data_IF_123567345602
#
_entry.id   IF_123567345602
#
_cell.length_a   1.000
_cell.length_b   1.000
_cell.length_c   1.000
_cell.angle_alpha   90.00
_cell.angle_beta   90.00
_cell.angle_gamma   90.00
#
_symmetry.space_group_name_H-M   'P 1'
#
loop_
_entity.id
_entity.type
_entity.pdbx_description
1 polymer ?
#
# COMPACT_ATOMS: atom_id res chain seq x y z
N UNK A 1 4.91 -19.82 -43.93
CA UNK A 1 4.65 -19.43 -42.52
C UNK A 1 5.51 -19.35 -41.06
N UNK A 2 5.92 -21.09 -40.89
CA UNK A 2 6.62 -21.19 -39.82
C UNK A 2 7.87 -21.06 -39.78
N UNK A 3 8.62 -20.72 -41.30
CA UNK A 3 9.97 -20.54 -41.61
C UNK A 3 10.25 -18.75 -41.39
N UNK A 4 9.38 -18.23 -41.44
CA UNK A 4 9.42 -16.80 -40.73
C UNK A 4 9.53 -15.89 -39.09
N UNK A 5 8.96 -17.26 -38.77
CA UNK A 5 9.03 -16.82 -37.36
C UNK A 5 10.07 -17.59 -36.23
N UNK A 6 10.64 -18.74 -36.88
CA UNK A 6 12.21 -18.90 -36.43
C UNK A 6 12.88 -18.28 -36.74
N UNK A 7 13.31 -17.38 -37.71
CA UNK A 7 14.36 -16.37 -38.25
C UNK A 7 14.25 -15.21 -37.82
N UNK A 8 12.54 -14.56 -37.10
CA UNK A 8 12.95 -13.75 -36.09
C UNK A 8 12.92 -13.85 -34.43
N UNK A 9 12.64 -15.02 -34.48
CA UNK A 9 12.92 -15.26 -32.79
C UNK A 9 14.35 -15.32 -32.59
N UNK A 10 15.24 -16.27 -33.65
CA UNK A 10 16.63 -15.68 -33.66
C UNK A 10 17.76 -14.76 -33.41
N UNK A 11 17.13 -14.03 -34.75
CA UNK A 11 17.02 -12.19 -34.61
C UNK A 11 17.20 -11.50 -33.16
N UNK A 12 15.69 -11.73 -32.60
CA UNK A 12 15.19 -10.80 -31.19
C UNK A 12 16.64 -11.48 -30.12
N UNK A 13 16.52 -12.58 -30.10
CA UNK A 13 17.47 -13.45 -29.04
C UNK A 13 18.75 -13.00 -29.49
N UNK A 14 19.44 -12.92 -30.59
CA UNK A 14 21.35 -12.22 -30.77
C UNK A 14 21.22 -10.34 -30.41
N UNK A 15 19.77 -10.12 -30.43
CA UNK A 15 19.60 -8.52 -30.43
C UNK A 15 19.63 -8.07 -28.72
N UNK A 16 18.97 -8.97 -27.81
CA UNK A 16 18.86 -8.92 -27.07
C UNK A 16 20.39 -9.46 -25.70
N UNK A 17 20.85 -10.90 -26.53
CA UNK A 17 22.23 -10.93 -25.76
C UNK A 17 23.29 -9.72 -26.16
N UNK A 18 23.11 -8.48 -27.57
CA UNK A 18 23.70 -7.89 -27.52
C UNK A 18 23.61 -6.45 -26.87
N UNK A 19 22.49 -6.43 -26.68
CA UNK A 19 21.90 -5.06 -25.70
C UNK A 19 22.31 -5.94 -24.25
N UNK A 20 22.35 -7.43 -23.81
CA UNK A 20 22.42 -7.26 -22.57
C UNK A 20 24.31 -7.36 -22.41
N UNK A 21 25.05 -7.40 -23.44
CA UNK A 21 26.14 -7.60 -23.42
C UNK A 21 26.73 -6.12 -23.59
N UNK A 22 26.20 -5.39 -24.32
CA UNK A 22 26.33 -3.77 -23.97
C UNK A 22 25.88 -3.43 -22.24
N UNK A 23 24.71 -3.73 -22.22
CA UNK A 23 24.32 -2.89 -20.52
C UNK A 23 25.20 -4.04 -19.57
N UNK A 24 25.74 -5.29 -19.85
CA UNK A 24 26.60 -5.89 -18.83
C UNK A 24 27.98 -5.39 -19.17
N UNK A 25 28.43 -5.18 -20.14
CA UNK A 25 29.84 -4.25 -19.98
C UNK A 25 30.38 -3.38 -20.02
N UNK A 26 29.00 -2.63 -19.89
CA UNK A 26 28.43 -0.93 -19.24
C UNK A 26 28.91 -1.13 -17.73
N UNK A 27 28.24 -2.16 -17.25
CA UNK A 27 27.91 -2.50 -15.76
C UNK A 27 29.21 -2.97 -15.07
N UNK A 28 29.76 -4.08 -15.78
CA UNK A 28 31.42 -4.53 -15.47
C UNK A 28 32.36 -3.89 -15.62
N UNK A 29 32.78 -2.85 -16.51
CA UNK A 29 33.34 -2.26 -16.84
C UNK A 29 33.43 -1.02 -15.43
N UNK A 30 32.46 -0.72 -14.48
CA UNK A 30 32.69 -0.18 -13.42
C UNK A 30 32.35 -0.43 -11.98
N UNK A 31 33.16 -1.90 -12.00
CA UNK A 31 32.86 -2.40 -10.80
C UNK A 31 32.22 -2.32 -9.75
N UNK A 32 30.99 -2.33 -10.09
CA UNK A 32 29.84 -1.91 -9.10
C UNK A 32 29.83 -3.26 -8.75
N UNK A 33 29.97 -4.36 -8.85
CA UNK A 33 29.67 -5.15 -7.80
C UNK A 33 30.91 -6.05 -6.89
N UNK A 34 30.98 -5.08 -5.51
CA UNK A 34 31.13 -5.24 -4.09
C UNK A 34 32.55 -4.66 -4.03
N UNK A 35 32.33 -2.98 -3.96
CA UNK A 35 32.93 -2.58 -2.97
C UNK A 35 32.59 -1.27 -2.46
N UNK A 36 32.60 -0.49 -1.30
CA UNK A 36 32.32 0.83 -0.75
C UNK A 36 32.49 1.74 -1.80
N UNK A 37 31.32 2.71 -1.83
CA UNK A 37 30.83 3.76 -3.03
C UNK A 37 31.81 4.72 -2.33
N UNK A 38 32.95 5.39 -3.35
CA UNK A 38 33.77 6.56 -3.27
C UNK A 38 33.41 7.35 -4.53
N UNK A 39 32.78 8.29 -4.23
CA UNK A 39 32.50 9.50 -4.64
C UNK A 39 33.02 9.64 -5.88
N UNK A 40 33.11 10.16 -7.44
CA UNK A 40 33.66 9.94 -8.70
C UNK A 40 32.61 11.37 -8.92
N UNK A 41 32.88 12.06 -9.73
CA UNK A 41 31.97 13.56 -10.28
C UNK A 41 31.46 12.62 -11.06
N UNK A 42 30.02 12.44 -11.46
CA UNK A 42 28.95 12.06 -12.45
C UNK A 42 29.31 12.56 -13.17
N UNK A 43 29.27 11.22 -14.57
CA UNK A 43 29.41 11.68 -15.93
C UNK A 43 27.97 11.54 -16.31
N UNK A 44 26.80 12.81 -16.48
CA UNK A 44 25.18 12.46 -16.41
C UNK A 44 24.90 11.60 -18.04
N UNK A 45 25.56 11.97 -18.87
CA UNK A 45 25.95 11.07 -20.11
C UNK A 45 25.91 9.38 -19.73
N UNK A 46 25.86 8.85 -18.77
CA UNK A 46 26.16 7.90 -17.98
C UNK A 46 24.97 7.15 -17.81
N UNK A 47 23.88 8.11 -17.14
CA UNK A 47 22.65 7.57 -16.58
C UNK A 47 22.18 7.63 -17.86
N UNK A 48 21.50 8.53 -18.48
CA UNK A 48 20.93 8.86 -19.91
C UNK A 48 21.10 7.54 -20.92
N UNK A 49 22.11 7.04 -20.84
CA UNK A 49 22.27 6.37 -21.72
C UNK A 49 22.01 4.71 -21.21
N UNK A 50 22.52 4.26 -20.29
CA UNK A 50 21.98 3.24 -19.09
C UNK A 50 20.43 3.43 -19.25
N UNK A 51 19.31 4.35 -19.05
CA UNK A 51 18.00 4.66 -19.18
C UNK A 51 17.49 4.47 -20.39
N UNK A 52 18.10 4.48 -21.29
CA UNK A 52 17.62 4.18 -22.97
C UNK A 52 17.78 3.03 -23.55
N UNK A 53 19.11 2.19 -22.70
CA UNK A 53 19.69 0.57 -23.11
C UNK A 53 18.43 -0.04 -22.51
N UNK A 54 17.73 0.30 -20.73
CA UNK A 54 16.75 -0.61 -20.33
C UNK A 54 15.93 -0.34 -21.34
N UNK A 55 15.16 0.94 -21.89
CA UNK A 55 13.94 1.25 -22.22
C UNK A 55 13.74 0.06 -23.39
N UNK A 56 15.24 -0.21 -24.19
CA UNK A 56 14.91 -0.88 -25.77
C UNK A 56 14.76 -2.16 -25.15
N UNK A 57 15.43 -2.53 -24.04
CA UNK A 57 15.34 -4.27 -23.97
C UNK A 57 14.05 -4.56 -23.34
N UNK A 58 13.45 -3.89 -22.55
CA UNK A 58 11.91 -3.58 -22.46
C UNK A 58 11.39 -4.12 -22.98
N UNK A 59 11.38 -3.19 -24.07
CA UNK A 59 10.40 -3.12 -25.36
C UNK A 59 10.94 -4.10 -26.32
N UNK A 60 11.93 -4.92 -26.57
CA UNK A 60 12.30 -6.21 -26.83
C UNK A 60 11.58 -7.65 -26.52
N UNK A 61 11.94 -7.08 -24.81
CA UNK A 61 11.21 -8.33 -24.43
C UNK A 61 9.39 -8.95 -24.32
N UNK A 62 9.03 -7.63 -24.24
CA UNK A 62 7.30 -7.24 -24.79
C UNK A 62 6.88 -7.73 -26.27
N UNK A 63 8.03 -7.62 -27.27
CA UNK A 63 7.76 -8.33 -28.08
C UNK A 63 7.93 -9.91 -28.55
N UNK A 64 9.02 -10.53 -27.56
CA UNK A 64 9.56 -11.89 -27.84
C UNK A 64 8.55 -12.52 -26.61
N UNK A 65 7.67 -11.77 -25.88
CA UNK A 65 7.08 -12.61 -25.06
C UNK A 65 5.39 -13.32 -25.70
N UNK A 66 5.04 -12.31 -26.73
CA UNK A 66 3.83 -12.53 -27.26
C UNK A 66 3.91 -13.83 -27.74
N UNK A 67 5.44 -14.85 -27.98
CA UNK A 67 4.69 -16.52 -28.21
C UNK A 67 5.11 -17.28 -27.14
N UNK A 68 5.40 -17.02 -25.81
CA UNK A 68 5.51 -18.05 -25.24
C UNK A 68 4.95 -17.54 -23.38
N UNK A 69 4.92 -18.71 -22.65
CA UNK A 69 4.12 -18.03 -21.16
C UNK A 69 4.71 -17.22 -20.34
N UNK A 70 3.72 -16.39 -20.31
CA UNK A 70 4.32 -14.60 -19.72
C UNK A 70 4.77 -14.67 -18.43
N UNK A 71 5.25 -16.11 -17.59
CA UNK A 71 5.59 -16.03 -15.87
C UNK A 71 6.76 -15.42 -16.15
N UNK A 72 7.45 -16.14 -17.05
CA UNK A 72 9.06 -15.39 -17.33
C UNK A 72 9.48 -13.73 -17.35
N UNK A 73 8.30 -13.34 -17.74
CA UNK A 73 8.04 -11.79 -18.31
C UNK A 73 8.17 -10.84 -16.81
N UNK A 74 7.29 -11.32 -16.13
CA UNK A 74 7.23 -10.52 -14.80
C UNK A 74 8.67 -10.73 -14.23
N UNK A 75 8.82 -11.83 -13.75
CA UNK A 75 9.96 -11.81 -12.91
C UNK A 75 11.19 -11.22 -13.78
N UNK A 76 11.48 -11.12 -15.25
CA UNK A 76 12.65 -10.60 -15.58
C UNK A 76 12.39 -9.03 -15.60
N UNK A 77 11.04 -8.04 -15.73
CA UNK A 77 10.71 -7.37 -15.60
C UNK A 77 10.70 -6.32 -13.82
N UNK A 78 10.68 -7.71 -13.08
CA UNK A 78 10.92 -7.30 -11.77
C UNK A 78 12.85 -6.52 -11.55
N UNK A 79 13.43 -8.02 -12.06
CA UNK A 79 14.91 -8.07 -12.13
C UNK A 79 15.50 -6.92 -12.23
N UNK A 80 14.94 -6.20 -13.97
CA UNK A 80 15.07 -4.79 -13.68
C UNK A 80 15.32 -3.77 -13.05
N UNK A 81 14.07 -3.78 -11.78
CA UNK A 81 13.75 -2.81 -11.22
C UNK A 81 14.38 -2.82 -10.09
N UNK A 82 15.59 -3.82 -9.55
CA UNK A 82 16.29 -4.15 -8.97
C UNK A 82 17.62 -3.86 -9.41
N UNK A 83 18.19 -4.67 -10.35
CA UNK A 83 19.34 -4.69 -11.28
C UNK A 83 20.18 -3.90 -11.55
N UNK A 84 18.88 -2.40 -12.21
CA UNK A 84 19.57 -1.36 -13.13
C UNK A 84 18.86 -0.31 -12.46
N UNK A 85 17.66 -0.13 -12.45
CA UNK A 85 16.90 1.27 -11.33
C UNK A 85 17.78 1.51 -9.82
N UNK A 86 17.48 0.78 -8.82
CA UNK A 86 17.72 0.38 -7.58
C UNK A 86 19.30 1.33 -7.74
N UNK A 87 20.18 0.86 -8.20
CA UNK A 87 21.60 1.27 -8.56
C UNK A 87 22.05 3.32 -8.99
N UNK A 88 20.65 3.40 -9.69
CA UNK A 88 20.87 4.75 -10.15
C UNK A 88 19.67 5.92 -9.16
N UNK A 89 18.74 4.87 -8.30
CA UNK A 89 18.68 5.76 -7.14
C UNK A 89 19.35 5.77 -6.12
N UNK A 90 20.05 5.45 -5.93
CA UNK A 90 21.28 5.44 -4.89
C UNK A 90 21.97 6.81 -5.69
N UNK A 91 22.57 6.69 -6.23
CA UNK A 91 23.55 7.89 -7.12
C UNK A 91 22.64 9.31 -7.32
N UNK A 92 21.00 9.01 -7.13
CA UNK A 92 20.35 10.68 -7.76
C UNK A 92 20.01 11.17 -6.19
N UNK A 93 19.27 9.85 -5.73
CA UNK A 93 18.51 10.31 -4.34
C UNK A 93 18.81 11.58 -3.09
N UNK A 94 19.78 11.69 -3.33
CA UNK A 94 20.61 12.90 -2.61
C UNK A 94 20.91 14.06 -3.18
N UNK A 95 20.84 14.08 -4.28
CA UNK A 95 21.31 15.26 -5.11
C UNK A 95 20.16 16.32 -5.55
N UNK A 96 20.29 17.33 -5.23
CA UNK A 96 19.50 18.59 -5.21
C UNK A 96 20.12 19.17 -6.69
N UNK A 97 20.55 19.10 -7.55
CA UNK A 97 20.66 19.81 -8.44
C UNK A 97 19.96 19.66 -9.48
N UNK A 98 19.38 20.39 -10.63
CA UNK A 98 18.54 20.63 -11.22
C UNK A 98 18.80 19.36 -12.18
N UNK A 99 20.27 19.18 -12.70
CA UNK A 99 20.07 17.74 -13.42
C UNK A 99 19.73 16.47 -13.11
N UNK A 100 20.43 15.94 -11.91
CA UNK A 100 19.94 15.12 -11.03
C UNK A 100 18.65 15.25 -11.08
N UNK A 101 17.41 15.83 -10.48
CA UNK A 101 16.27 15.95 -10.09
C UNK A 101 16.05 15.89 -11.74
N UNK A 102 16.02 16.39 -12.82
CA UNK A 102 15.35 15.89 -14.06
C UNK A 102 15.94 14.47 -14.51
N UNK A 103 16.98 13.92 -13.84
CA UNK A 103 17.22 12.14 -14.28
C UNK A 103 16.33 11.76 -13.20
N UNK A 104 16.30 11.79 -12.00
CA UNK A 104 15.15 11.27 -11.02
C UNK A 104 13.66 11.73 -11.38
N UNK A 105 13.33 12.86 -12.03
CA UNK A 105 11.53 12.62 -12.30
C UNK A 105 11.74 11.60 -13.58
N UNK A 106 12.75 11.62 -14.07
CA UNK A 106 12.62 10.94 -15.62
C UNK A 106 12.70 9.26 -14.92
N UNK A 107 13.28 8.84 -14.09
CA UNK A 107 13.98 7.73 -13.80
C UNK A 107 12.07 7.43 -13.01
N UNK A 108 11.99 7.78 -12.18
CA UNK A 108 10.06 7.62 -11.30
C UNK A 108 9.39 7.29 -13.11
N UNK A 109 9.42 8.12 -13.69
CA UNK A 109 8.23 7.95 -14.91
C UNK A 109 8.35 6.61 -15.56
N UNK A 110 10.28 6.08 -15.57
CA UNK A 110 10.45 4.79 -16.73
C UNK A 110 9.83 3.68 -15.29
N UNK A 111 9.97 3.75 -13.85
CA UNK A 111 9.40 2.75 -13.20
C UNK A 111 8.02 2.53 -12.93
N UNK A 112 7.66 3.69 -13.39
CA UNK A 112 5.57 3.83 -13.34
C UNK A 112 5.33 3.06 -14.60
N UNK A 113 5.90 3.50 -15.64
CA UNK A 113 5.66 2.49 -17.21
C UNK A 113 6.14 1.06 -16.97
N UNK A 114 7.54 0.88 -16.20
CA UNK A 114 7.89 -0.36 -15.71
C UNK A 114 7.07 -1.59 -14.77
N UNK A 115 6.34 -1.04 -14.14
CA UNK A 115 5.46 -1.40 -13.16
C UNK A 115 4.26 -1.59 -13.79
N UNK A 116 3.49 -0.25 -14.53
CA UNK A 116 2.33 -0.66 -15.49
C UNK A 116 2.24 -1.77 -16.28
N UNK A 117 3.72 -2.18 -17.11
CA UNK A 117 3.73 -3.25 -17.73
C UNK A 117 3.79 -4.44 -17.30
N UNK A 118 4.37 -4.39 -16.23
CA UNK A 118 4.30 -5.94 -15.00
C UNK A 118 2.76 -6.21 -15.03
N UNK A 119 2.04 -5.15 -14.44
CA UNK A 119 0.79 -5.18 -14.47
C UNK A 119 -0.49 -6.08 -15.52
N UNK A 120 0.27 -5.24 -16.59
CA UNK A 120 -0.10 -5.68 -18.43
C UNK A 120 -0.27 -7.40 -18.54
N UNK A 121 1.08 -7.79 -17.94
CA UNK A 121 1.53 -9.31 -18.42
C UNK A 121 1.35 -10.33 -16.85
N UNK A 122 0.96 -9.41 -15.78
CA UNK A 122 0.21 -10.43 -14.45
C UNK A 122 -1.10 -10.75 -14.86
N UNK A 123 -0.84 -12.07 -15.90
CA UNK A 123 -1.77 -12.92 -15.94
C UNK A 123 -2.47 -13.66 -14.69
N UNK A 124 -3.11 -14.11 -13.92
CA UNK A 124 -4.05 -14.74 -13.00
C UNK A 124 -3.46 -15.26 -12.20
N UNK A 125 -2.35 -15.21 -11.47
CA UNK A 125 -0.96 -15.73 -10.78
C UNK A 125 -1.51 -15.22 -9.51
N UNK A 126 -0.84 -15.96 -8.23
CA UNK A 126 -1.45 -15.42 -6.68
C UNK A 126 -0.84 -14.13 -6.86
N UNK A 127 -0.33 -13.02 -7.51
CA UNK A 127 -0.25 -11.73 -7.21
C UNK A 127 -1.17 -10.83 -8.32
N UNK A 128 -1.95 -10.42 -7.69
CA UNK A 128 -3.01 -9.18 -8.69
C UNK A 128 -2.49 -8.14 -9.38
N UNK A 129 -2.41 -7.94 -10.34
CA UNK A 129 -2.24 -6.76 -11.40
C UNK A 129 -2.21 -5.91 -10.89
N UNK A 130 -3.63 -5.52 -10.22
CA UNK A 130 -3.61 -4.34 -9.31
C UNK A 130 -2.58 -4.18 -8.92
N UNK A 131 -2.14 -4.71 -7.76
CA UNK A 131 -1.07 -4.78 -6.84
C UNK A 131 0.15 -3.37 -7.62
N UNK A 132 0.59 -3.78 -8.99
CA UNK A 132 1.66 -3.52 -10.18
C UNK A 132 1.34 -2.22 -10.55
N UNK A 133 -0.30 -1.66 -11.04
CA UNK A 133 -1.29 -0.80 -11.10
C UNK A 133 -0.35 0.42 -9.74
N UNK A 134 -0.87 -0.42 -8.55
CA UNK A 134 -0.73 0.80 -7.02
C UNK A 134 0.56 1.59 -7.22
N UNK A 135 1.76 0.17 -7.51
CA UNK A 135 2.89 0.84 -7.64
C UNK A 135 3.43 2.15 -8.80
N UNK A 136 2.93 1.46 -9.93
CA UNK A 136 2.81 2.61 -10.49
C UNK A 136 2.05 3.76 -10.48
N UNK A 137 1.22 4.22 -9.55
CA UNK A 137 0.45 5.17 -8.91
C UNK A 137 1.04 6.26 -7.97
N UNK A 138 1.99 5.55 -7.13
CA UNK A 138 3.50 5.60 -6.48
C UNK A 138 4.42 6.51 -7.14
N UNK A 139 4.68 5.69 -8.10
CA UNK A 139 5.99 6.49 -8.89
C UNK A 139 5.54 7.66 -9.88
N UNK A 140 4.51 7.61 -10.49
CA UNK A 140 4.28 8.96 -11.05
C UNK A 140 3.88 9.96 -9.94
N UNK A 141 3.26 9.64 -8.83
CA UNK A 141 3.30 11.03 -7.49
C UNK A 141 4.43 11.49 -7.39
N UNK A 142 5.10 10.16 -7.34
CA UNK A 142 7.06 10.90 -6.95
C UNK A 142 7.53 11.84 -8.53
N UNK A 143 7.11 11.46 -9.50
CA UNK A 143 7.69 11.50 -10.66
C UNK A 143 6.47 13.01 -10.50
N UNK A 144 5.69 13.61 -10.30
CA UNK A 144 5.01 14.79 -10.20
C UNK A 144 5.34 15.61 -8.91
N UNK A 145 5.64 15.53 -7.83
CA UNK A 145 6.59 16.16 -6.87
C UNK A 145 7.58 16.35 -7.25
N UNK A 146 8.79 15.48 -7.67
CA UNK A 146 9.78 16.17 -8.40
C UNK A 146 9.75 17.05 -9.15
N UNK A 147 9.48 17.06 -10.20
CA UNK A 147 8.47 18.00 -11.35
C UNK A 147 8.36 19.59 -10.94
N UNK A 148 7.57 19.19 -9.82
CA UNK A 148 7.22 20.22 -9.01
C UNK A 148 8.09 21.17 -8.43
N UNK A 149 8.88 20.46 -7.89
CA UNK A 149 10.35 20.99 -7.12
C UNK A 149 11.24 21.84 -8.44
N UNK A 150 11.15 21.16 -9.57
CA UNK A 150 11.86 21.30 -10.78
C UNK A 150 11.23 22.92 -10.83
N UNK A 151 9.97 22.88 -11.12
CA UNK A 151 9.08 24.19 -11.64
C UNK A 151 8.93 25.40 -10.81
N UNK A 152 9.40 25.27 -9.72
CA UNK A 152 9.17 26.10 -8.40
C UNK A 152 8.60 27.44 -8.91
N UNK A 153 8.73 28.45 -10.38
CA UNK A 153 8.42 29.19 -11.10
C UNK A 153 7.14 29.24 -11.98
N UNK A 154 6.49 27.97 -12.73
CA UNK A 154 5.42 27.86 -13.24
C UNK A 154 4.11 27.16 -12.78
N UNK A 155 3.20 28.20 -13.13
CA UNK A 155 1.89 28.00 -12.65
C UNK A 155 0.88 26.88 -13.61
N UNK A 156 2.09 25.60 -14.05
CA UNK A 156 1.91 24.78 -15.22
C UNK A 156 1.39 23.44 -14.10
N UNK A 157 -0.09 23.28 -14.88
CA UNK A 157 -0.95 22.42 -14.05
C UNK A 157 -0.95 21.05 -14.29
N UNK A 158 -0.48 20.27 -13.09
CA UNK A 158 0.15 18.54 -13.49
C UNK A 158 -0.73 18.01 -14.10
N UNK A 159 -0.57 17.31 -14.96
CA UNK A 159 -0.83 16.42 -16.14
C UNK A 159 -0.85 15.42 -15.77
N UNK A 160 -2.40 15.05 -15.37
CA UNK A 160 -2.09 13.15 -15.00
C UNK A 160 -2.96 12.48 -15.88
N UNK A 161 -2.81 12.65 -17.37
CA UNK A 161 -3.38 11.62 -18.09
C UNK A 161 -2.54 10.24 -17.86
N UNK A 162 -1.26 10.27 -17.47
CA UNK A 162 -0.91 8.69 -16.94
C UNK A 162 -1.46 7.44 -16.06
N UNK A 163 -1.86 8.76 -14.93
CA UNK A 163 -2.75 8.49 -13.70
C UNK A 163 -4.09 7.91 -14.53
N UNK A 164 -4.74 8.54 -15.22
CA UNK A 164 -5.87 8.54 -16.01
C UNK A 164 -6.16 6.86 -16.56
N UNK A 165 -4.98 6.83 -17.71
CA UNK A 165 -4.70 5.57 -17.64
C UNK A 165 -4.99 4.72 -17.29
N UNK A 166 -3.89 4.45 -16.12
CA UNK A 166 -3.62 3.69 -15.16
C UNK A 166 -5.10 3.32 -14.46
N UNK A 167 -5.84 4.24 -14.07
CA UNK A 167 -7.21 4.28 -13.75
C UNK A 167 -7.95 3.38 -14.34
N UNK A 168 -7.81 3.72 -15.76
CA UNK A 168 -8.44 2.52 -16.47
C UNK A 168 -8.21 1.62 -17.37
N UNK A 169 -6.93 1.10 -17.10
CA UNK A 169 -6.10 -0.26 -16.88
C UNK A 169 -6.95 -0.74 -15.59
N UNK A 170 -6.85 -0.23 -14.62
CA UNK A 170 -7.69 -0.98 -13.27
C UNK A 170 -8.83 -1.44 -13.49
N UNK A 171 -9.83 -0.87 -14.00
CA UNK A 171 -10.90 -0.49 -14.01
C UNK A 171 -11.30 -1.66 -15.29
N UNK A 172 -10.60 -1.47 -16.10
CA UNK A 172 -10.78 -2.97 -17.23
C UNK A 172 -9.85 -4.10 -16.89
N UNK A 173 -9.26 -4.12 -16.14
CA UNK A 173 -8.89 -5.18 -14.98
C UNK A 173 -9.58 -5.87 -14.02
N UNK A 174 -10.68 -5.01 -13.42
CA UNK A 174 -11.83 -5.46 -12.41
C UNK A 174 -12.83 -5.64 -13.05
N UNK A 175 -13.16 -5.26 -14.10
CA UNK A 175 -14.39 -5.73 -14.76
C UNK A 175 -14.40 -5.09 -16.57
N UNK A 176 -13.99 -6.25 -17.04
CA UNK A 176 -13.54 -6.15 -18.49
C UNK A 176 -14.92 -5.79 -19.36
N UNK A 177 -16.26 -5.65 -18.79
CA UNK A 177 -17.29 -4.95 -19.79
C UNK A 177 -17.27 -3.32 -19.09
N UNK A 178 -16.40 -2.58 -18.05
CA UNK A 178 -16.60 -1.51 -17.64
C UNK A 178 -16.12 -0.56 -19.47
N UNK A 179 -17.53 0.33 -19.33
CA UNK A 179 -17.38 1.36 -20.66
C UNK A 179 -16.44 1.86 -20.20
N UNK A 180 -15.69 2.16 -21.71
CA UNK A 180 -14.36 3.42 -21.58
C UNK A 180 -15.17 4.81 -21.24
N UNK A 181 -15.33 4.68 -19.75
CA UNK A 181 -15.76 6.25 -19.40
C UNK A 181 -14.75 6.67 -19.02
N UNK A 182 -14.36 8.03 -19.77
CA UNK A 182 -13.20 9.40 -19.21
C UNK A 182 -13.46 9.59 -18.16
N UNK A 183 -12.69 8.68 -17.03
CA UNK A 183 -12.81 9.09 -15.50
C UNK A 183 -11.62 10.48 -15.28
N UNK A 184 -12.21 11.92 -14.67
CA UNK A 184 -11.35 13.04 -14.76
C UNK A 184 -10.85 12.68 -13.44
N UNK A 185 -9.73 12.09 -13.45
CA UNK A 185 -8.68 11.84 -11.96
C UNK A 185 -8.14 12.94 -11.78
N UNK A 186 -8.01 14.15 -12.32
CA UNK A 186 -7.85 15.17 -12.20
C UNK A 186 -8.59 16.14 -11.03
N UNK A 187 -9.64 15.84 -11.33
CA UNK A 187 -10.93 16.50 -10.75
C UNK A 187 -11.06 15.69 -9.36
N UNK A 188 -10.77 14.38 -9.30
CA UNK A 188 -11.29 13.08 -8.49
C UNK A 188 -10.16 13.79 -7.37
N UNK A 189 -8.59 13.99 -7.92
CA UNK A 189 -7.47 14.54 -6.84
C UNK A 189 -7.76 15.58 -5.95
N UNK A 190 -8.07 16.49 -7.12
CA UNK A 190 -8.53 17.88 -6.30
C UNK A 190 -9.73 17.77 -5.09
N UNK A 191 -10.71 17.18 -5.50
CA UNK A 191 -11.55 17.04 -4.53
C UNK A 191 -11.24 16.38 -3.25
N UNK A 192 -10.54 15.05 -3.33
CA UNK A 192 -9.96 14.35 -2.33
C UNK A 192 -9.06 15.21 -1.40
N UNK A 193 -8.37 15.91 -2.41
CA UNK A 193 -6.92 16.89 -1.28
C UNK A 193 -7.57 17.98 -1.06
N UNK A 194 -8.84 18.26 -1.06
CA UNK A 194 -9.70 19.66 -0.52
C UNK A 194 -10.77 19.07 0.72
N UNK A 195 -11.38 17.99 0.11
CA UNK A 195 -11.66 17.28 1.40
C UNK A 195 -10.48 16.81 2.69
N UNK A 196 -9.46 16.51 2.61
CA UNK A 196 -8.37 16.18 3.58
C UNK A 196 -7.94 17.83 4.28
N UNK A 197 -7.49 18.81 3.46
CA UNK A 197 -7.32 19.77 3.79
C UNK A 197 -7.84 20.69 4.08
N UNK A 198 -9.25 20.66 4.03
CA UNK A 198 -10.70 21.20 4.99
C UNK A 198 -10.52 20.82 6.52
N UNK A 199 -10.03 19.32 6.80
CA UNK A 199 -9.55 18.45 8.54
C UNK A 199 -8.86 19.40 9.00
N UNK A 200 -7.52 19.24 8.19
CA UNK A 200 -6.37 19.71 8.16
C UNK A 200 -6.59 21.14 8.64
N UNK A 201 -7.23 21.95 8.13
CA UNK A 201 -7.18 23.36 8.23
C UNK A 201 -8.46 23.50 9.87
N UNK A 202 -9.40 22.80 9.80
CA UNK A 202 -9.94 23.11 10.85
C UNK A 202 -9.05 22.19 12.04
N UNK A 203 -8.48 21.34 11.98
CA UNK A 203 -7.60 21.08 12.90
C UNK A 203 -6.96 22.16 13.67
N UNK A 204 -5.94 22.80 12.90
CA UNK A 204 -4.99 23.22 12.88
C UNK A 204 -5.69 25.47 13.42
N UNK A 205 -6.87 25.08 13.36
CA UNK A 205 -7.84 26.65 13.75
C UNK A 205 -8.46 26.19 15.26
N UNK A 206 -8.18 24.55 15.72
CA UNK A 206 -8.84 24.38 16.73
C UNK A 206 -7.62 24.51 17.73
N UNK A 207 -6.21 23.66 17.45
CA UNK A 207 -5.13 23.51 17.53
C UNK A 207 -4.48 24.99 18.46
N UNK A 208 -4.54 25.80 17.85
CA UNK A 208 -4.52 26.85 18.16
C UNK A 208 -4.65 27.52 19.73
N UNK A 209 -5.92 27.50 19.43
CA UNK A 209 -6.78 27.50 20.61
C UNK A 209 -6.72 26.82 21.81
N UNK A 210 -6.35 25.69 21.53
CA UNK A 210 -5.93 24.53 22.56
C UNK A 210 -4.26 25.06 23.41
N UNK A 211 -3.26 25.08 22.49
CA UNK A 211 -2.08 25.79 22.77
C UNK A 211 -1.81 26.63 23.67
N UNK A 212 -3.29 27.81 23.37
CA UNK A 212 -3.08 28.90 24.33
C UNK A 212 -3.43 28.31 25.68
N UNK A 213 -4.07 27.24 26.15
CA UNK A 213 -4.63 27.10 27.24
C UNK A 213 -3.65 26.26 27.94
N UNK A 214 -2.11 25.75 27.32
CA UNK A 214 -1.29 25.48 27.82
C UNK A 214 -0.26 26.31 28.28
N UNK A 215 -0.43 27.61 27.48
CA UNK A 215 0.11 28.68 28.18
C UNK A 215 -0.51 29.50 29.36
N UNK A 216 -1.81 29.50 29.55
CA UNK A 216 -2.25 29.38 31.14
C UNK A 216 -2.26 28.35 31.97
N UNK A 217 -1.62 27.88 31.74
CA UNK A 217 -1.67 26.71 32.96
C UNK A 217 -2.64 25.72 33.05
N UNK A 218 -3.86 25.77 32.36
CA UNK A 218 -5.07 25.30 32.18
C UNK A 218 -5.56 23.66 32.06
N UNK A 219 -4.54 22.98 32.88
CA UNK A 219 -4.12 21.20 32.28
C UNK A 219 -5.63 20.75 31.94
N UNK A 220 -6.36 21.17 32.72
CA UNK A 220 -7.87 20.13 32.63
C UNK A 220 -8.18 20.31 31.18
N UNK A 221 -8.81 21.60 31.33
CA UNK A 221 -9.03 22.46 30.07
C UNK A 221 -8.39 21.55 28.87
N UNK A 222 -7.04 22.20 29.08
CA UNK A 222 -6.17 21.14 27.60
C UNK A 222 -6.61 20.13 27.40
N UNK A 223 -6.58 18.95 28.07
CA UNK A 223 -6.33 17.49 28.23
C UNK A 223 -8.10 17.60 27.90
N UNK A 224 -8.59 18.11 28.08
CA UNK A 224 -10.13 17.72 27.75
C UNK A 224 -10.25 18.12 26.41
N UNK A 225 -10.03 19.59 25.77
CA UNK A 225 -10.29 20.01 24.42
C UNK A 225 -9.44 19.15 23.65
N UNK A 226 -8.47 18.63 23.87
CA UNK A 226 -7.23 17.97 23.42
C UNK A 226 -8.10 16.46 23.01
N UNK A 227 -8.33 15.59 24.24
CA UNK A 227 -9.47 14.69 23.66
C UNK A 227 -10.53 14.78 22.53
N UNK A 228 -11.46 15.95 22.75
CA UNK A 228 -12.25 15.97 21.46
C UNK A 228 -11.70 16.54 20.87
N UNK A 229 -10.54 17.05 20.27
CA UNK A 229 -10.16 17.22 18.65
C UNK A 229 -9.35 15.95 18.28
N UNK A 230 -8.59 15.19 19.22
CA UNK A 230 -8.77 13.88 18.61
C UNK A 230 -10.00 13.25 17.88
N UNK A 231 -11.01 13.07 18.84
CA UNK A 231 -12.21 12.27 18.86
C UNK A 231 -12.65 12.79 17.38
N UNK A 232 -12.88 13.97 17.10
CA UNK A 232 -13.26 14.76 16.00
C UNK A 232 -12.72 14.80 14.54
N UNK A 233 -11.26 14.66 14.47
CA UNK A 233 -10.48 14.42 13.32
C UNK A 233 -10.35 12.69 13.49
N UNK A 234 -10.43 11.48 13.99
CA UNK A 234 -11.08 10.35 13.92
C UNK A 234 -12.19 10.64 13.61
N UNK A 235 -13.34 10.85 13.78
CA UNK A 235 -14.63 11.04 13.11
C UNK A 235 -14.52 11.69 11.89
N UNK A 236 -13.68 12.73 10.84
CA UNK A 236 -13.82 12.99 10.12
C UNK A 236 -13.30 12.55 9.36
N UNK A 237 -11.76 11.70 9.73
CA UNK A 237 -11.06 10.57 8.67
C UNK A 237 -11.83 9.43 8.51
N UNK A 238 -12.67 8.80 9.19
CA UNK A 238 -13.69 7.46 9.16
C UNK A 238 -14.74 8.47 7.77
N UNK A 239 -15.31 9.89 7.83
CA UNK A 239 -15.82 10.13 7.27
C UNK A 239 -15.64 10.39 5.56
N UNK A 240 -14.12 10.80 5.45
CA UNK A 240 -13.17 10.99 4.51
C UNK A 240 -12.93 9.04 4.11
N UNK A 241 -12.23 8.30 4.80
CA UNK A 241 -12.45 6.99 3.96
C UNK A 241 -13.73 6.34 3.32
N UNK A 242 -14.65 6.51 4.34
CA UNK A 242 -16.53 6.06 3.30
C UNK A 242 -16.14 6.86 2.33
N UNK A 243 -15.87 7.40 2.08
CA UNK A 243 -15.95 8.66 1.09
C UNK A 243 -15.52 7.92 -0.19
N UNK A 244 -13.88 7.98 0.03
CA UNK A 244 -12.90 6.88 -1.16
C UNK A 244 -13.54 5.79 -1.12
N UNK A 245 -14.26 5.18 -0.13
CA UNK A 245 -14.50 4.02 -0.48
C UNK A 245 -15.77 3.57 -0.87
N UNK A 246 -16.96 4.63 -1.25
CA UNK A 246 -18.30 5.20 -1.89
C UNK A 246 -17.82 5.30 -3.53
N UNK A 247 -16.42 6.46 -3.66
CA UNK A 247 -16.37 6.55 -4.64
C UNK A 247 -15.63 5.06 -5.90
N UNK A 248 -14.33 4.20 -4.80
CA UNK A 248 -14.58 3.33 -5.16
C UNK A 248 -15.15 2.15 -5.81
N UNK A 249 -16.28 1.65 -4.76
CA UNK A 249 -17.50 1.47 -5.38
C UNK A 249 -18.05 1.39 -6.48
N UNK A 250 -18.48 2.43 -6.43
CA UNK A 250 -19.06 3.05 -7.69
C UNK A 250 -18.22 2.89 -8.86
N UNK A 251 -16.87 3.23 -9.19
CA UNK A 251 -16.33 3.14 -10.12
C UNK A 251 -15.79 1.79 -10.58
N UNK A 252 -16.35 0.84 -9.86
CA UNK A 252 -16.09 -0.75 -10.09
C UNK A 252 -17.47 -1.10 -10.74
N UNK A 253 -18.40 -0.51 -10.65
CA UNK A 253 -19.92 -0.88 -11.35
C UNK A 253 -19.88 -2.22 -11.22
N UNK A 254 -19.54 -2.96 -10.01
CA UNK A 254 -19.79 -4.38 -9.49
C UNK A 254 -21.23 -4.44 -8.50
N UNK A 255 -21.93 -5.32 -8.47
CA UNK A 255 -22.68 -5.40 -6.76
C UNK A 255 -22.19 -6.14 -6.17
N UNK A 256 -22.25 -5.65 -4.93
CA UNK A 256 -21.93 -6.46 -3.73
C UNK A 256 -22.15 -7.90 -3.65
N UNK A 257 -21.25 -9.02 -3.40
CA UNK A 257 -21.21 -10.70 -3.86
C UNK A 257 -21.71 -11.17 -2.78
N UNK A 258 -21.67 -10.25 -0.93
CA UNK A 258 -22.46 -10.56 0.11
C UNK A 258 -22.62 -9.21 1.17
N UNK A 259 -23.11 -9.22 2.05
CA UNK A 259 -22.97 -7.77 3.02
C UNK A 259 -21.84 -7.60 3.71
N UNK A 260 -21.29 -7.10 3.66
CA UNK A 260 -19.73 -6.00 4.50
C UNK A 260 -19.78 -5.09 5.45
N UNK A 261 -18.77 -4.98 6.14
CA UNK A 261 -18.71 -3.43 6.67
C UNK A 261 -17.06 -3.13 6.75
N UNK A 262 -16.67 -1.91 6.57
CA UNK A 262 -15.53 -1.74 6.33
C UNK A 262 -15.57 -1.11 7.58
N UNK A 263 -14.19 -1.83 8.70
CA UNK A 263 -13.68 -1.35 10.29
C UNK A 263 -12.52 -0.64 10.09
N UNK A 264 -12.41 0.74 10.85
CA UNK A 264 -10.98 1.56 10.99
C UNK A 264 -10.44 0.54 12.53
N UNK A 265 -9.25 0.40 12.18
CA UNK A 265 -8.50 0.13 13.38
C UNK A 265 -7.72 1.27 13.94
N UNK A 266 -6.22 0.75 14.70
CA UNK A 266 -5.35 1.53 15.43
C UNK A 266 -5.69 2.66 15.85
N UNK A 267 -5.42 3.56 15.38
CA UNK A 267 -4.96 5.77 16.02
C UNK A 267 -6.47 5.97 15.67
N UNK A 268 -7.34 6.02 14.58
CA UNK A 268 -8.45 5.64 13.98
C UNK A 268 -9.81 5.24 15.18
N UNK A 269 -9.13 3.79 15.55
CA UNK A 269 -10.22 3.24 16.28
C UNK A 269 -10.02 3.85 17.74
N UNK A 270 -9.12 3.51 18.23
CA UNK A 270 -8.74 4.68 19.48
C UNK A 270 -8.94 6.11 19.58
N UNK A 271 -9.52 6.70 18.59
CA UNK A 271 -9.41 8.44 19.01
C UNK A 271 -7.95 8.92 19.29
N UNK A 272 -7.56 9.01 18.54
CA UNK A 272 -6.06 9.59 18.41
C UNK A 272 -4.79 9.44 16.67
N UNK A 273 -6.04 9.44 15.89
CA UNK A 273 -5.16 9.94 14.70
C UNK A 273 -5.36 11.43 14.51
N UNK A 274 -4.25 11.54 14.06
CA UNK A 274 -3.98 13.24 13.19
C UNK A 274 -4.76 12.99 12.11
N UNK A 275 -4.72 14.01 11.44
CA UNK A 275 -5.12 14.37 10.00
C UNK A 275 -3.52 13.72 8.49
N UNK A 276 -2.41 13.50 9.43
CA UNK A 276 -1.27 12.98 8.37
C UNK A 276 -1.54 11.54 9.32
N UNK A 277 -2.19 11.11 9.90
CA UNK A 277 -1.65 9.40 10.10
C UNK A 277 -1.75 8.76 9.17
N UNK A 278 -1.70 7.26 9.35
CA UNK A 278 -1.54 6.43 8.58
C UNK A 278 -2.76 5.89 8.59
N UNK A 279 -3.74 5.23 7.66
CA UNK A 279 -4.79 4.69 7.52
C UNK A 279 -5.07 3.43 7.66
N UNK A 280 -5.21 2.59 8.65
CA UNK A 280 -5.48 1.37 9.45
C UNK A 280 -7.06 0.74 8.81
N UNK A 281 -6.86 -0.40 8.03
CA UNK A 281 -8.63 -0.53 8.03
C UNK A 281 -8.98 -2.26 7.75
N UNK A 282 -10.12 -2.55 7.61
CA UNK A 282 -10.04 -4.01 7.42
C UNK A 282 -11.64 -3.95 7.24
N UNK A 283 -12.25 -5.32 6.15
CA UNK A 283 -13.64 -5.86 5.77
C UNK A 283 -13.89 -7.25 6.51
N UNK A 284 -14.86 -6.68 6.80
CA UNK A 284 -15.87 -8.00 7.45
C UNK A 284 -16.79 -8.38 6.59
N UNK A 285 -16.86 -9.36 6.32
CA UNK A 285 -17.94 -10.13 5.67
C UNK A 285 -19.02 -11.12 5.94
N UNK A 286 -20.13 -10.86 5.93
CA UNK A 286 -21.38 -12.11 6.42
C UNK A 286 -20.80 -13.37 6.05
N UNK A 287 -19.76 -14.03 5.18
CA UNK A 287 -19.65 -14.83 4.84
C UNK A 287 -18.86 -15.12 3.50
N UNK A 288 -18.15 -16.34 3.11
CA UNK A 288 -17.31 -16.77 2.73
C UNK A 288 -17.35 -17.54 1.09
N UNK A 289 -18.82 -17.02 0.74
CA UNK A 289 -18.90 -18.08 -0.26
C UNK A 289 -19.02 -16.95 -1.91
N UNK A 290 -18.12 -16.12 -1.88
CA UNK A 290 -17.86 -15.23 -2.62
C UNK A 290 -16.64 -15.91 -2.99
N UNK A 291 -15.76 -16.39 -2.21
CA UNK A 291 -14.41 -17.01 -2.45
C UNK A 291 -14.34 -18.35 -3.65
N UNK A 292 -15.41 -18.97 -3.11
CA UNK A 292 -16.06 -20.15 -4.40
C UNK A 292 -16.20 -19.81 -5.59
N UNK A 293 -17.00 -18.41 -6.13
CA UNK A 293 -17.37 -18.40 -7.36
C UNK A 293 -15.63 -16.96 -8.14
N UNK A 294 -15.30 -18.07 -8.96
CA UNK A 294 -14.21 -16.93 -10.13
C UNK A 294 -14.92 -15.46 -10.39
N UNK A 295 -16.30 -15.10 -10.54
CA UNK A 295 -16.54 -13.95 -10.45
C UNK A 295 -16.29 -12.74 -9.67
N UNK A 296 -16.32 -13.29 -8.29
CA UNK A 296 -16.74 -12.48 -7.43
C UNK A 296 -15.41 -12.52 -6.46
N UNK A 297 -14.52 -13.62 -6.84
CA UNK A 297 -13.49 -14.11 -5.39
C UNK A 297 -12.26 -12.99 -4.90
N UNK A 298 -12.28 -12.18 -6.04
CA UNK A 298 -11.41 -11.11 -5.97
C UNK A 298 -12.17 -9.47 -5.58
N UNK A 299 -13.38 -9.22 -5.50
CA UNK A 299 -13.98 -8.09 -5.04
C UNK A 299 -13.93 -7.40 -4.58
N UNK A 300 -13.50 -8.12 -2.99
CA UNK A 300 -13.21 -7.05 -1.70
C UNK A 300 -11.43 -6.79 -1.86
N UNK A 301 -10.93 -7.78 -2.53
CA UNK A 301 -9.65 -7.45 -2.96
C UNK A 301 -8.72 -6.08 -4.01
N UNK A 302 -10.21 -6.42 -5.13
CA UNK A 302 -9.75 -4.92 -6.23
C UNK A 302 -10.90 -3.63 -5.38
N UNK A 303 -11.79 -3.90 -4.59
CA UNK A 303 -12.15 -2.37 -4.03
C UNK A 303 -11.32 -2.47 -3.04
N UNK A 304 -10.30 -3.08 -2.37
CA UNK A 304 -9.07 -2.57 -1.56
C UNK A 304 -8.20 -1.59 -2.19
N UNK A 305 -7.90 -2.38 -3.68
CA UNK A 305 -6.93 -1.42 -4.74
C UNK A 305 -7.42 0.16 -5.37
N UNK A 306 -8.50 0.10 -5.51
CA UNK A 306 -9.29 1.59 -5.94
C UNK A 306 -9.13 1.87 -4.81
N UNK A 307 -9.16 1.75 -3.43
CA UNK A 307 -9.17 2.86 -2.68
C UNK A 307 -7.95 3.11 -2.22
N UNK A 308 -6.85 2.36 -2.39
CA UNK A 308 -5.26 2.42 -2.04
C UNK A 308 -5.13 3.20 -3.73
N UNK A 309 -5.30 2.93 -4.59
CA UNK A 309 -5.06 4.05 -5.60
C UNK A 309 -5.49 5.34 -5.11
N UNK A 310 -6.96 5.73 -4.54
CA UNK A 310 -7.53 7.05 -4.42
C UNK A 310 -6.65 7.80 -3.53
N UNK A 311 -5.82 6.65 -2.28
CA UNK A 311 -5.11 7.12 -1.06
C UNK A 311 -3.65 8.07 -1.84
N UNK A 312 -3.24 6.91 -2.84
CA UNK A 312 -1.67 7.14 -2.91
C UNK A 312 -1.96 8.74 -4.14
N UNK A 313 -3.12 8.55 -4.68
CA UNK A 313 -3.49 9.66 -5.50
C UNK A 313 -3.36 11.36 -4.75
N UNK A 314 -3.39 11.02 -3.57
CA UNK A 314 -3.02 12.42 -2.97
C UNK A 314 -1.72 13.24 -2.71
N UNK A 315 -0.68 12.39 -3.69
CA UNK A 315 0.42 12.63 -3.26
C UNK A 315 1.24 12.50 -2.37
N UNK A 316 0.98 11.71 -0.76
CA UNK A 316 2.09 11.77 0.28
C UNK A 316 1.92 10.31 0.46
N UNK A 317 2.14 9.47 -0.18
CA UNK A 317 2.36 8.12 -0.02
C UNK A 317 3.59 8.20 -0.30
N UNK A 318 4.69 7.26 0.78
CA UNK A 318 6.07 7.31 1.26
C UNK A 318 6.15 5.55 0.05
N UNK A 319 7.16 5.68 -0.34
CA UNK A 319 7.99 4.53 -0.98
C UNK A 319 8.17 3.81 0.67
N UNK A 320 8.14 2.50 0.81
CA UNK A 320 8.61 1.76 2.04
C UNK A 320 10.49 1.91 1.82
N UNK A 321 11.43 2.01 2.90
CA UNK A 321 12.77 2.06 3.23
C UNK A 321 12.82 0.67 3.00
N UNK A 322 12.06 -0.31 3.06
CA UNK A 322 12.55 -1.48 2.83
C UNK A 322 12.59 -2.36 1.68
N UNK A 323 11.79 -1.19 0.49
CA UNK A 323 11.86 -1.38 -1.13
C UNK A 323 13.27 -1.28 -1.57
N UNK A 324 14.07 -0.46 -1.08
CA UNK A 324 15.01 0.00 -1.77
C UNK A 324 16.24 -0.30 -0.73
N UNK A 325 16.27 -0.03 0.63
CA UNK A 325 17.18 0.25 1.29
C UNK A 325 17.65 1.66 1.95
N UNK A 326 16.56 2.55 1.52
CA UNK A 326 16.70 3.92 1.06
C UNK A 326 15.55 4.54 1.72
N UNK A 327 15.75 6.04 2.88
CA UNK A 327 14.50 6.86 2.72
C UNK A 327 14.68 7.63 1.54
N UNK A 328 13.23 7.77 0.82
CA UNK A 328 12.98 8.50 -0.24
C UNK A 328 12.27 9.85 0.47
N UNK A 329 11.47 9.85 1.25
CA UNK A 329 10.35 10.60 2.08
C UNK A 329 10.66 11.97 2.04
N UNK A 330 11.98 12.67 1.69
CA UNK A 330 12.48 13.99 1.57
C UNK A 330 11.73 14.34 -0.16
N UNK A 331 11.71 13.25 -0.77
CA UNK A 331 11.30 13.85 -2.87
C UNK A 331 9.33 14.21 -2.62
N UNK A 332 8.49 13.63 -1.57
CA UNK A 332 7.44 13.94 -1.56
C UNK A 332 7.14 14.63 -0.44
N UNK A 333 5.28 15.34 0.24
CA UNK A 333 5.15 15.14 1.49
C UNK A 333 4.02 14.77 2.11
N UNK A 334 5.16 13.77 2.66
CA UNK A 334 4.61 12.87 3.57
C UNK A 334 3.47 12.96 4.70
N UNK A 335 2.31 12.23 4.51
CA UNK A 335 1.09 12.39 4.99
C UNK A 335 0.34 11.57 5.34
N UNK A 336 -0.42 11.28 4.82
CA UNK A 336 -1.64 9.84 4.77
C UNK A 336 -1.40 9.28 4.47
N UNK A 337 -1.64 8.19 4.81
CA UNK A 337 -0.63 6.90 3.81
C UNK A 337 -1.35 5.79 4.07
N UNK A 338 -1.11 4.37 3.79
CA UNK A 338 -1.81 3.48 4.32
C UNK A 338 -0.66 2.52 5.12
N UNK A 339 -1.00 2.08 6.23
CA UNK A 339 0.07 1.14 7.60
C UNK A 339 0.86 0.49 6.56
N UNK A 340 1.83 0.50 6.42
CA UNK A 340 3.21 -0.45 5.77
C UNK A 340 3.01 -1.61 6.83
N UNK A 341 2.83 -1.63 7.68
CA UNK A 341 3.04 -2.35 8.26
C UNK A 341 2.04 -4.19 8.32
N UNK A 342 1.08 -3.70 6.75
CA UNK A 342 0.39 -4.67 6.78
C UNK A 342 -1.27 -4.34 6.95
N UNK A 343 -2.02 -3.33 7.99
CA UNK A 343 -2.65 -3.42 8.72
C UNK A 343 -4.22 -2.83 8.07
N UNK A 344 -3.99 -3.20 6.77
CA UNK A 344 -4.95 -3.46 5.44
C UNK A 344 -5.50 -4.33 4.94
N UNK A 345 -6.77 -4.41 4.20
CA UNK A 345 -7.19 -5.62 3.62
C UNK A 345 -6.39 -6.25 2.83
N UNK A 346 -5.43 -5.93 2.39
CA UNK A 346 -4.54 -6.52 1.11
C UNK A 346 -3.32 -7.14 2.05
N UNK A 347 -3.43 -7.36 3.33
CA UNK A 347 -1.80 -7.23 4.15
C UNK A 347 -0.44 -6.87 4.03
N UNK A 348 0.29 -7.47 4.20
CA UNK A 348 1.63 -7.04 4.33
C UNK A 348 2.19 -6.49 3.10
N UNK A 349 2.95 -5.69 2.52
CA UNK A 349 3.28 -5.03 1.15
C UNK A 349 4.23 -6.06 1.00
N UNK A 350 5.31 -6.59 1.52
CA UNK A 350 6.90 -7.10 1.44
C UNK A 350 6.10 -8.65 1.22
N UNK A 351 4.86 -9.16 1.24
CA UNK A 351 4.38 -10.41 1.57
C UNK A 351 5.06 -11.51 2.16
N UNK A 352 6.12 -10.54 2.87
CA UNK A 352 6.50 -11.56 4.09
C UNK A 352 5.87 -12.42 5.39
N UNK A 353 4.79 -11.87 5.44
CA UNK A 353 3.75 -13.03 6.10
C UNK A 353 2.37 -13.09 5.08
N UNK A 354 1.90 -14.11 5.49
CA UNK A 354 0.84 -14.52 4.45
C UNK A 354 -0.34 -14.37 5.09
N UNK A 355 -0.84 -13.25 5.21
CA UNK A 355 -2.43 -12.76 5.87
C UNK A 355 -3.30 -11.48 4.61
N UNK A 356 -4.24 -11.59 5.21
CA UNK A 356 -5.47 -10.61 4.57
C UNK A 356 -6.67 -10.00 5.57
N UNK A 357 -7.11 -9.12 5.67
CA UNK A 357 -8.21 -8.43 6.60
C UNK A 357 -9.51 -8.49 5.93
N UNK A 358 -9.79 -9.02 5.38
CA UNK A 358 -10.84 -9.53 4.47
C UNK A 358 -11.90 -10.94 4.59
N UNK A 359 -12.13 -10.88 5.84
CA UNK A 359 -12.58 -11.88 6.77
C UNK A 359 -14.56 -11.90 7.14
N UNK A 360 -14.75 -12.85 7.38
CA UNK A 360 -15.88 -13.25 8.21
C UNK A 360 -15.71 -12.55 9.67
N UNK A 361 -16.80 -12.88 10.31
CA UNK A 361 -16.71 -12.29 12.18
C UNK A 361 -15.43 -13.49 13.07
N UNK A 362 -16.05 -14.28 12.50
CA UNK A 362 -15.76 -15.60 13.09
C UNK A 362 -14.00 -16.11 12.56
N UNK A 363 -13.81 -15.69 11.18
CA UNK A 363 -12.24 -15.28 11.04
C UNK A 363 -11.32 -14.66 11.89
N UNK A 364 -12.19 -13.36 11.63
CA UNK A 364 -11.20 -12.33 12.01
C UNK A 364 -11.02 -12.57 13.60
N UNK A 365 -11.71 -13.13 14.61
CA UNK A 365 -11.59 -13.49 15.52
C UNK A 365 -10.65 -14.65 15.93
N UNK A 366 -10.07 -15.39 15.02
CA UNK A 366 -9.01 -16.42 14.88
C UNK A 366 -7.60 -15.20 15.17
N UNK A 367 -7.35 -13.84 14.45
CA UNK A 367 -6.01 -13.20 14.83
C UNK A 367 -6.42 -12.76 16.12
N UNK A 368 -7.63 -12.46 16.94
CA UNK A 368 -7.76 -11.90 18.30
C UNK A 368 -7.35 -12.97 18.81
N UNK A 369 -7.68 -14.51 19.21
CA UNK A 369 -7.62 -15.24 20.17
C UNK A 369 -5.92 -15.84 19.68
N UNK A 370 -5.42 -15.76 18.74
CA UNK A 370 -4.76 -16.79 17.64
C UNK A 370 -4.78 -18.24 18.04
N UNK A 371 -5.98 -18.51 17.25
CA UNK A 371 -6.36 -19.65 17.15
C UNK A 371 -5.21 -20.49 15.83
N UNK A 372 -5.02 -21.72 15.73
CA UNK A 372 -3.96 -22.40 15.06
C UNK A 372 -3.14 -21.37 14.65
N UNK A 373 -2.27 -20.53 16.05
CA UNK A 373 -0.98 -20.19 15.83
C UNK A 373 -1.28 -19.02 14.47
N UNK A 374 -2.16 -18.58 14.58
CA UNK A 374 -2.16 -17.61 13.72
C UNK A 374 -1.24 -16.55 13.80
N UNK A 375 -1.08 -15.95 14.52
CA UNK A 375 0.08 -14.72 15.32
C UNK A 375 1.78 -15.05 14.62
N UNK A 376 2.07 -15.96 14.40
CA UNK A 376 3.20 -16.75 13.94
C UNK A 376 3.59 -15.99 12.27
N UNK A 377 1.99 -15.76 11.60
CA UNK A 377 2.02 -15.39 10.02
C UNK A 377 1.31 -13.95 10.07
N UNK A 378 1.71 -13.69 11.44
CA UNK A 378 0.36 -11.90 11.05
C UNK A 378 1.87 -10.99 11.51
N UNK A 379 1.06 -9.72 11.19
CA UNK A 379 2.25 -8.13 12.64
C UNK A 379 1.85 -8.96 13.82
N UNK A 380 2.68 -8.70 14.44
CA UNK A 380 2.66 -9.37 16.04
C UNK A 380 1.81 -7.92 16.64
N UNK A 381 1.55 -6.86 16.26
CA UNK A 381 0.46 -5.85 17.25
C UNK A 381 -0.71 -6.20 16.55
N UNK A 382 -0.87 -7.01 15.62
CA UNK A 382 -2.44 -6.65 14.72
C UNK A 382 -3.33 -7.51 15.81
N UNK A 383 -3.06 -8.90 16.41
CA UNK A 383 -4.20 -8.94 17.29
C UNK A 383 -4.57 -8.43 18.42
N UNK A 384 -3.99 -7.06 18.91
CA UNK A 384 -4.34 -6.75 20.03
C UNK A 384 -4.68 -5.21 19.24
N UNK A 385 -4.79 -4.86 18.23
CA UNK A 385 -5.84 -3.96 17.38
C UNK A 385 -6.72 -3.89 16.90
N UNK A 386 -7.04 -5.42 16.68
CA UNK A 386 -7.94 -6.12 16.17
C UNK A 386 -9.20 -5.89 17.34
N UNK A 387 -8.30 -5.72 18.55
CA UNK A 387 -9.58 -5.60 20.06
C UNK A 387 -10.22 -4.36 19.97
N UNK A 388 -10.14 -3.30 19.72
CA UNK A 388 -10.98 -2.20 19.61
C UNK A 388 -10.69 -2.06 17.75
N UNK A 389 -12.21 -1.53 17.22
CA UNK A 389 -12.30 -1.21 16.16
C UNK A 389 -13.64 -0.25 15.72
N UNK A 390 -13.19 0.26 14.89
CA UNK A 390 -14.41 1.13 14.69
C UNK A 390 -15.43 1.24 13.24
N UNK A 391 -16.80 1.44 13.07
CA UNK A 391 -17.36 1.20 11.97
C UNK A 391 -17.13 2.52 11.01
N UNK A 392 -17.25 2.55 10.00
CA UNK A 392 -16.47 3.44 8.92
C UNK A 392 -18.20 3.58 8.00
N UNK A 393 -18.40 2.21 7.36
CA UNK A 393 -19.53 2.89 6.39
C UNK A 393 -21.08 3.45 7.05
N UNK A 394 -21.53 4.09 6.62
CA UNK A 394 -22.89 4.05 7.05
C UNK A 394 -23.89 3.91 6.00
N UNK A 395 -23.91 2.84 5.34
CA UNK A 395 -24.20 2.52 4.00
C UNK A 395 -25.93 2.29 4.60
N UNK A 396 -26.96 2.84 4.36
CA UNK A 396 -28.41 2.45 4.69
C UNK A 396 -28.75 0.83 4.46
N UNK A 397 -27.84 0.11 4.20
CA UNK A 397 -28.40 -1.22 4.24
C UNK A 397 -28.45 -1.55 5.18
N UNK A 398 -29.95 -2.32 6.25
CA UNK A 398 -29.80 -2.90 7.50
C UNK A 398 -29.25 -4.39 7.07
N UNK A 399 -28.28 -4.18 8.35
CA UNK A 399 -27.19 -5.56 8.24
C UNK A 399 -25.77 -5.31 8.42
N UNK A 400 -25.25 -4.22 7.77
CA UNK A 400 -23.77 -3.87 8.14
C UNK A 400 -23.42 -3.39 9.30
N UNK A 401 -24.17 -2.42 10.42
CA UNK A 401 -23.82 -2.10 12.15
C UNK A 401 -23.58 -3.66 12.36
N UNK A 402 -24.49 -4.22 12.07
CA UNK A 402 -24.84 -5.77 12.81
C UNK A 402 -23.46 -6.31 12.67
N UNK A 403 -23.17 -7.25 12.08
CA UNK A 403 -21.71 -7.21 11.75
C UNK A 403 -20.19 -6.67 12.83
N UNK A 404 -20.28 -5.46 12.56
CA UNK A 404 -19.35 -5.08 13.73
C UNK A 404 -19.62 -5.11 14.97
N UNK A 405 -20.95 -5.07 15.42
CA UNK A 405 -21.47 -5.01 16.51
C UNK A 405 -21.06 -6.45 17.25
N UNK A 406 -21.64 -7.47 16.43
CA UNK A 406 -21.49 -8.68 16.80
C UNK A 406 -19.83 -9.08 16.80
N UNK A 407 -19.08 -8.71 16.09
CA UNK A 407 -17.45 -8.97 16.16
C UNK A 407 -17.03 -8.10 17.65
N UNK A 408 -17.52 -6.63 17.82
CA UNK A 408 -16.89 -6.21 19.03
C UNK A 408 -17.63 -7.37 20.52
N UNK A 409 -18.84 -7.50 20.50
CA UNK A 409 -19.57 -8.28 21.21
C UNK A 409 -18.79 -9.57 21.35
N UNK A 410 -18.18 -10.22 20.74
CA UNK A 410 -17.59 -11.74 20.75
C UNK A 410 -16.08 -11.18 20.95
N UNK A 411 -14.97 -10.05 20.57
CA UNK A 411 -13.81 -9.52 21.47
C UNK A 411 -14.34 -9.45 22.64
N UNK A 412 -15.23 -8.80 22.74
CA UNK A 412 -15.32 -8.15 24.23
C UNK A 412 -15.88 -9.17 25.59
N UNK A 413 -16.54 -10.28 24.96
CA UNK A 413 -16.84 -11.72 25.71
C UNK A 413 -15.46 -12.67 25.81
N UNK A 414 -14.57 -12.44 24.64
CA UNK A 414 -13.08 -13.08 24.86
C UNK A 414 -12.51 -12.09 26.18
N UNK A 415 -12.13 -11.11 25.41
CA UNK A 415 -11.55 -10.74 26.21
C UNK A 415 -11.83 -10.25 28.30
N UNK A 416 -12.95 -10.46 28.48
CA UNK A 416 -13.67 -10.68 29.89
C UNK A 416 -13.75 -12.10 30.37
N UNK A 417 -13.53 -13.26 29.43
CA UNK A 417 -13.09 -14.80 30.13
C UNK A 417 -11.94 -15.04 30.61
N UNK A 418 -11.96 -15.99 31.54
CA UNK A 418 -10.86 -16.32 32.23
C UNK A 418 -9.41 -16.91 31.12
N UNK A 419 -8.28 -16.87 31.12
CA UNK A 419 -6.78 -17.06 30.31
C UNK A 419 -7.35 -18.28 29.96
N UNK A 420 -6.99 -19.33 29.21
CA UNK A 420 -6.42 -20.56 29.32
C UNK A 420 -4.80 -20.97 29.98
N UNK A 421 -3.81 -19.82 29.95
CA UNK A 421 -2.94 -20.04 30.85
C UNK A 421 -2.36 -19.68 32.14
N UNK A 422 -3.23 -18.59 32.38
CA UNK A 422 -3.51 -17.83 33.62
C UNK A 422 -4.82 -17.79 34.10
N UNK A 423 -6.27 -19.11 34.49
CA UNK A 423 -7.37 -18.89 34.98
C UNK A 423 -7.82 -17.95 35.81
N UNK A 424 -7.32 -17.60 36.87
CA UNK A 424 -7.22 -16.10 37.78
C UNK A 424 -7.29 -15.06 37.33
N UNK A 425 -6.54 -14.74 35.50
CA UNK A 425 -6.47 -13.05 35.30
C UNK A 425 -7.75 -13.83 34.12
N UNK A 426 -8.30 -12.59 34.12
CA UNK A 426 -9.35 -12.48 32.49
C UNK A 426 -7.88 -12.16 31.44
N UNK A 427 -8.49 -12.50 30.01
CA UNK A 427 -7.56 -12.44 28.63
C UNK A 427 -7.14 -11.13 28.65
N UNK A 428 -7.52 -10.11 28.79
CA UNK A 428 -7.31 -8.69 28.87
C UNK A 428 -6.25 -8.25 29.91
N UNK A 429 -5.93 -9.16 30.91
CA UNK A 429 -5.20 -8.74 32.24
C UNK A 429 -4.26 -10.06 31.99
N UNK A 430 -4.38 -10.58 31.19
CA UNK A 430 -3.34 -11.47 31.21
C UNK A 430 -2.08 -11.00 29.93
N UNK A 431 -3.21 -10.50 28.93
CA UNK A 431 -2.15 -10.55 27.42
C UNK A 431 -1.74 -9.13 28.25
N UNK A 432 -2.15 -7.91 29.12
CA UNK A 432 -0.93 -7.20 28.87
C UNK A 432 -0.17 -6.96 30.03
N UNK A 433 -0.43 -7.78 31.03
CA UNK A 433 0.71 -8.58 31.93
C UNK A 433 2.04 -8.88 30.90
N UNK A 434 1.76 -9.83 29.53
CA UNK A 434 2.52 -10.22 29.17
C UNK A 434 3.22 -9.31 27.85
N UNK A 435 2.97 -8.34 27.79
CA UNK A 435 3.00 -7.33 26.93
C UNK A 435 3.93 -6.60 27.72
N UNK A 436 3.26 -6.56 28.87
CA UNK A 436 4.78 -5.48 29.90
C UNK A 436 5.52 -6.04 30.17
N UNK A 437 5.69 -7.78 30.12
CA UNK A 437 7.13 -8.67 30.67
C UNK A 437 7.79 -9.18 29.61
N UNK A 438 7.38 -9.06 28.40
CA UNK A 438 7.42 -9.99 27.19
C UNK A 438 7.39 -8.91 26.01
N UNK A 439 7.32 -7.68 25.98
CA UNK A 439 7.00 -6.59 25.03
C UNK A 439 6.02 -7.14 23.93
N UNK A 440 5.53 -6.39 22.78
CA UNK A 440 4.40 -7.30 21.54
C UNK A 440 5.24 -8.47 21.19
N UNK A 441 5.32 -9.46 21.30
CA UNK A 441 6.28 -10.64 20.50
C UNK A 441 4.94 -11.67 19.85
N UNK A 442 5.25 -11.78 19.22
CA UNK A 442 4.29 -13.03 18.48
C UNK A 442 3.86 -13.72 19.08
N UNK A 443 2.62 -13.71 18.94
CA UNK A 443 1.91 -14.87 20.16
C UNK A 443 2.46 -16.31 20.39
N UNK A 444 2.31 -17.09 21.48
CA UNK A 444 2.18 -18.43 20.83
C UNK A 444 1.33 -18.86 22.25
N UNK A 445 0.00 -19.45 21.80
CA UNK A 445 -0.55 -19.54 23.16
C UNK A 445 -0.91 -21.28 23.64
N UNK A 446 -0.23 -21.97 22.59
CA UNK A 446 0.09 -23.45 23.00
C UNK A 446 1.78 -23.66 23.34
N UNK A 447 1.80 -23.59 24.24
CA UNK A 447 2.84 -24.52 25.26
C UNK A 447 1.75 -25.13 25.65
N UNK A 448 1.86 -26.31 25.66
CA UNK A 448 1.19 -27.26 25.79
C UNK A 448 2.76 -27.90 26.72
N UNK A 449 2.35 -27.71 28.23
CA UNK A 449 2.85 -28.50 29.56
C UNK A 449 4.32 -28.83 28.69
N UNK A 450 5.23 -28.46 28.77
CA UNK A 450 6.70 -29.09 28.93
C UNK A 450 7.46 -29.85 30.19
N UNK A 451 6.23 -30.48 30.96
CA UNK A 451 6.37 -30.89 32.54
C UNK A 451 6.27 -32.44 32.52
N UNK A 452 6.18 -33.01 31.21
CA UNK A 452 6.58 -34.11 30.59
C UNK A 452 7.68 -34.52 29.84
N UNK A 453 9.05 -34.17 30.11
CA UNK A 453 10.25 -34.98 29.10
C UNK A 453 11.61 -35.05 30.09
N UNK A 454 11.01 -35.13 31.64
CA UNK A 454 12.59 -35.61 32.41
C UNK A 454 11.56 -36.70 33.41
N UNK A 455 11.36 -37.93 32.86
CA UNK A 455 11.87 -39.32 33.59
C UNK A 455 12.68 -40.33 32.13
#
# INVERSE_FOLDING_TARGET
MENSIEDQSLNNNALLEKVLLEVEKYYINQDIVGTVLEYSPIDLGIVQNQLDLIREWVKIQKKLSKNQDDYPIVQKLQEIELKYYKPIIYKLVDKEDSNSLEDLQQLFEDLASLSSSIGEYAEESDISALKYYSDAAIFYQYQYAIKQQIQLESESKIDYTNLSNLKQKMLTFINKDAENTTHDVAAEIEKNKTKLDEIRSNTEQKLTGIDRLADENDAANYISQSEDLFKEIAFNMKGFLNHLHEEAKKEMGLESPCKYSLIGLGSMALNQMTPYSDIEFAILTENNDYKKDPATKDYFRNLSHLIHFKVINLGETIIPTSRYGLDMSHLVHPGVNFDLGGKTPLGRIDGDKPYDLIKTVEEMMWYVRNEDNKSEHIDKSLPFILEKVTYITENEEPGNEKLVKDYKDLVKDFLQQPSADNPTLKNHQFRALKVLKEGSVEFNYLQQNSNQLLA
#
